data_IF_099383812249
#
_entry.id   IF_099383812249
#
_cell.length_a   1.000
_cell.length_b   1.000
_cell.length_c   1.000
_cell.angle_alpha   90.00
_cell.angle_beta   90.00
_cell.angle_gamma   90.00
#
_symmetry.space_group_name_H-M   'P 1'
#
loop_
_entity.id
_entity.type
_entity.pdbx_description
1 polymer ?
#
# COMPACT_ATOMS: atom_id res chain seq x y z
N UNK A 1 6.27 -8.71 -12.73
CA UNK A 1 5.22 -9.78 -12.07
C UNK A 1 4.40 -8.51 -11.14
N UNK A 2 2.96 -8.13 -11.14
CA UNK A 2 2.20 -7.68 -10.01
C UNK A 2 1.55 -8.96 -9.61
N UNK A 3 1.58 -8.86 -8.14
CA UNK A 3 0.76 -9.40 -7.33
C UNK A 3 -0.96 -9.01 -6.90
N UNK A 4 -1.17 -10.13 -7.03
CA UNK A 4 -2.66 -9.82 -6.77
C UNK A 4 -3.29 -10.34 -4.86
N UNK A 5 -3.43 -9.54 -4.06
CA UNK A 5 -3.64 -9.34 -2.78
C UNK A 5 -5.49 -10.12 -2.72
N UNK A 6 -5.63 -11.25 -2.41
CA UNK A 6 -6.99 -10.83 -2.39
C UNK A 6 -7.61 -10.99 -0.41
N UNK A 7 -8.59 -9.75 0.04
CA UNK A 7 -8.93 -9.50 1.27
C UNK A 7 -10.59 -9.86 1.61
N UNK A 8 -11.04 -10.10 2.56
CA UNK A 8 -12.42 -9.85 2.55
C UNK A 8 -12.91 -8.85 3.17
N UNK A 9 -14.32 -8.32 2.95
CA UNK A 9 -14.84 -7.17 3.21
C UNK A 9 -14.50 -6.95 5.52
N UNK A 10 -14.07 -5.70 5.60
CA UNK A 10 -14.48 -5.02 7.26
C UNK A 10 -12.77 -6.39 7.98
N UNK A 11 -11.35 -6.68 6.69
CA UNK A 11 -10.28 -6.81 7.11
C UNK A 11 -9.46 -5.61 7.22
N UNK A 12 -8.45 -5.91 8.10
CA UNK A 12 -7.12 -4.78 8.72
C UNK A 12 -6.40 -5.77 7.69
N UNK A 13 -5.70 -4.97 6.62
CA UNK A 13 -5.07 -4.85 5.40
C UNK A 13 -3.12 -4.08 6.22
N UNK A 14 -2.16 -4.59 5.97
CA UNK A 14 -0.90 -3.98 6.16
C UNK A 14 -0.04 -4.42 5.25
N UNK A 15 0.51 -3.90 4.16
CA UNK A 15 1.66 -3.71 3.49
C UNK A 15 2.93 -3.17 3.49
N UNK A 16 3.52 -4.21 3.74
CA UNK A 16 5.17 -3.64 3.44
C UNK A 16 5.58 -3.58 2.37
N UNK A 17 6.10 -2.04 2.42
CA UNK A 17 6.94 -1.37 1.30
C UNK A 17 8.67 -2.24 1.40
N UNK A 18 7.93 -3.15 -0.21
CA UNK A 18 9.49 -3.90 -0.73
C UNK A 18 10.00 -4.64 0.99
N UNK A 19 11.68 -4.49 0.90
CA UNK A 19 12.74 -4.44 2.00
C UNK A 19 13.19 -3.44 2.80
N UNK A 20 12.21 -2.27 2.24
CA UNK A 20 12.86 -1.02 2.66
C UNK A 20 12.66 -0.99 4.33
N UNK A 21 13.85 -0.29 4.96
CA UNK A 21 14.09 -0.57 6.03
C UNK A 21 12.84 0.58 6.93
N UNK A 22 12.47 0.14 8.10
CA UNK A 22 10.86 0.91 8.82
C UNK A 22 10.80 2.26 8.71
N UNK A 23 12.12 3.07 8.84
CA UNK A 23 12.31 4.20 9.07
C UNK A 23 12.72 5.03 7.36
N UNK A 24 12.71 4.18 6.57
CA UNK A 24 12.87 4.90 5.10
C UNK A 24 11.48 5.86 4.82
N UNK A 25 11.86 6.70 4.29
CA UNK A 25 11.06 7.68 3.48
C UNK A 25 10.60 6.94 2.52
N UNK A 26 9.01 6.53 2.58
CA UNK A 26 7.95 6.37 1.65
C UNK A 26 7.32 7.21 1.14
N UNK A 27 6.39 6.81 0.42
CA UNK A 27 5.47 7.38 -0.63
C UNK A 27 4.28 6.19 -1.07
N UNK A 28 3.49 6.31 -0.27
CA UNK A 28 2.46 5.11 -0.61
C UNK A 28 1.14 5.82 -1.47
N UNK A 29 1.14 4.88 -2.81
CA UNK A 29 0.00 5.71 -3.84
C UNK A 29 -0.94 4.55 -4.16
N UNK A 30 -2.55 4.89 -3.90
CA UNK A 30 -3.96 4.00 -4.35
C UNK A 30 -4.51 4.26 -5.91
N UNK A 31 -4.23 3.83 -6.97
CA UNK A 31 -5.00 4.28 -8.07
C UNK A 31 -4.55 5.33 -8.52
N UNK A 32 -3.11 5.60 -8.46
CA UNK A 32 -1.89 6.78 -8.75
C UNK A 32 -2.56 8.37 -7.69
N UNK A 33 -3.36 8.05 -6.47
CA UNK A 33 -3.17 9.03 -5.57
C UNK A 33 -2.85 8.68 -4.32
N UNK A 34 -1.86 9.77 -3.76
CA UNK A 34 -1.25 9.54 -2.49
C UNK A 34 -2.22 9.14 -1.27
N UNK A 35 -1.77 8.75 -0.36
CA UNK A 35 -2.21 7.80 0.50
C UNK A 35 -1.89 8.89 1.64
N UNK A 36 -3.28 9.00 2.50
CA UNK A 36 -3.13 9.93 3.80
C UNK A 36 -1.79 9.25 4.80
N UNK A 37 -1.10 10.50 4.78
CA UNK A 37 0.07 10.04 6.32
C UNK A 37 -0.43 8.94 7.31
N UNK A 38 -1.89 9.28 7.89
CA UNK A 38 -2.96 9.10 8.68
C UNK A 38 -2.11 7.42 8.88
N UNK A 39 -2.62 6.71 7.38
CA UNK A 39 -2.50 5.50 6.87
C UNK A 39 -1.42 4.63 6.96
N UNK A 40 -0.18 5.70 6.54
CA UNK A 40 1.12 5.11 6.12
C UNK A 40 1.77 5.31 7.87
N UNK A 41 2.34 4.24 8.12
CA UNK A 41 3.26 4.08 9.48
C UNK A 41 4.82 3.54 9.28
N UNK A 42 5.74 4.49 8.86
CA UNK A 42 7.10 4.21 8.27
C UNK A 42 7.29 3.83 7.08
N UNK A 43 7.48 2.85 7.07
CA UNK A 43 7.59 2.17 4.99
C UNK A 43 6.37 1.10 4.89
N UNK A 44 5.34 1.08 6.34
CA UNK A 44 3.74 0.39 6.05
C UNK A 44 2.90 0.75 5.54
N UNK A 45 1.63 0.40 4.80
CA UNK A 45 0.46 1.16 4.58
C UNK A 45 -0.04 0.08 5.14
N UNK A 46 -1.42 0.79 5.99
CA UNK A 46 -2.34 0.14 7.17
C UNK A 46 -3.26 0.47 6.76
N UNK A 47 -4.66 -0.48 6.53
CA UNK A 47 -5.76 0.02 5.86
C UNK A 47 -6.75 -0.51 6.80
N UNK A 48 -7.60 -0.35 7.17
CA UNK A 48 -8.58 -0.88 8.04
C UNK A 48 -10.12 -1.27 7.89
N UNK A 49 -10.93 -1.60 8.58
CA UNK A 49 -12.28 -2.14 7.95
C UNK A 49 -12.08 -1.69 6.38
N UNK A 50 -11.63 -2.59 5.58
CA UNK A 50 -11.83 -2.41 3.96
C UNK A 50 -12.82 -3.02 3.51
N UNK A 51 -13.03 -2.12 2.09
CA UNK A 51 -14.39 -2.04 2.09
C UNK A 51 -13.97 -2.63 0.09
N UNK A 52 -15.00 -3.03 -0.92
CA UNK A 52 -15.16 -2.89 -2.28
C UNK A 52 -14.17 -1.44 -2.71
N UNK A 53 -14.22 -0.50 -2.35
CA UNK A 53 -13.46 0.53 -3.03
C UNK A 53 -12.35 1.11 -2.64
N UNK A 54 -11.61 0.34 -1.63
CA UNK A 54 -10.40 0.02 -1.74
C UNK A 54 -9.71 -1.20 -2.21
N UNK A 55 -10.62 -1.67 -3.14
CA UNK A 55 -9.94 -2.13 -4.72
C UNK A 55 -9.55 -1.58 -5.41
N UNK A 56 -8.20 -1.87 -6.01
CA UNK A 56 -7.72 -1.10 -6.72
C UNK A 56 -6.02 -1.49 -6.57
N UNK A 57 -5.29 -0.94 -7.48
CA UNK A 57 -3.39 -0.98 -7.52
C UNK A 57 -3.34 0.06 -6.29
N UNK A 58 -2.31 -0.51 -5.97
CA UNK A 58 -1.26 0.35 -4.52
C UNK A 58 0.27 -0.19 -4.99
N UNK A 59 0.81 0.69 -4.60
CA UNK A 59 2.32 1.32 -5.19
C UNK A 59 2.88 2.05 -4.03
N UNK A 60 4.25 1.05 -3.79
CA UNK A 60 4.62 1.99 -2.73
C UNK A 60 6.28 2.44 -3.34
N UNK A 61 6.90 3.69 -3.37
CA UNK A 61 8.18 4.54 -4.05
C UNK A 61 8.83 5.04 -2.92
N UNK A 62 10.47 4.64 -2.95
CA UNK A 62 11.30 5.35 -2.06
C UNK A 62 12.18 6.49 -2.22
N UNK A 63 12.07 7.44 -0.96
CA UNK A 63 12.25 8.33 -1.40
C UNK A 63 12.29 9.73 -2.29
N UNK A 64 12.84 10.67 -2.99
CA UNK A 64 12.78 11.08 -3.58
C UNK A 64 13.10 11.01 -4.87
N UNK A 65 13.80 9.53 -5.22
CA UNK A 65 14.57 9.07 -6.51
C UNK A 65 12.66 8.40 -7.07
N UNK A 66 11.62 8.27 -6.31
CA UNK A 66 10.41 7.91 -6.69
C UNK A 66 10.82 6.18 -7.29
N UNK A 67 11.52 5.56 -6.34
CA UNK A 67 12.23 4.45 -6.81
C UNK A 67 10.74 3.16 -6.65
N UNK A 68 10.30 2.45 -7.54
CA UNK A 68 9.30 1.83 -7.82
C UNK A 68 9.99 0.71 -6.21
N UNK A 69 9.07 -0.05 -5.28
CA UNK A 69 9.51 -0.83 -4.19
C UNK A 69 8.84 -1.76 -4.55
N UNK A 70 7.47 -1.35 -4.55
CA UNK A 70 6.75 -2.92 -3.79
C UNK A 70 4.96 -2.44 -5.15
N UNK A 71 4.30 -3.31 -5.70
CA UNK A 71 3.13 -2.76 -6.40
C UNK A 71 2.29 -4.42 -6.32
N UNK A 72 1.43 -3.99 -5.61
CA UNK A 72 0.03 -4.97 -5.74
C UNK A 72 -0.97 -4.89 -5.83
N UNK A 73 -2.34 -5.50 -6.38
CA UNK A 73 -3.51 -5.14 -6.81
C UNK A 73 -4.30 -5.50 -5.58
N UNK A 74 -4.90 -5.10 -4.68
CA UNK A 74 -5.54 -5.33 -3.81
C UNK A 74 -7.16 -5.47 -4.45
N UNK A 75 -7.83 -6.95 -4.15
CA UNK A 75 -8.91 -7.42 -4.39
C UNK A 75 -10.09 -7.19 -3.01
N UNK A 76 -10.74 -6.68 -2.92
CA UNK A 76 -11.95 -6.66 -1.80
C UNK A 76 -12.89 -7.28 -2.18
N UNK A 77 -13.67 -8.62 -1.90
CA UNK A 77 -14.49 -9.56 -2.18
C UNK A 77 -14.95 -9.96 -1.07
#
# INVERSE_FOLDING_TARGET
DSHVQYERLGADVTMQCGAVDWDAAVTWMANGTDMEASQVNGSRLILRNVDLAQSGQYTCYEGASWHLKYQTYLRVG
#
